data_IF_096442579551
#
_entry.id   IF_096442579551
#
_cell.length_a   1.000
_cell.length_b   1.000
_cell.length_c   1.000
_cell.angle_alpha   90.00
_cell.angle_beta   90.00
_cell.angle_gamma   90.00
#
_symmetry.space_group_name_H-M   'P 1'
#
loop_
_entity.id
_entity.type
_entity.pdbx_description
1 polymer ?
#
# COMPACT_ATOMS: atom_id res chain seq x y z
N UNK A 1 -14.90 -4.93 8.42
CA UNK A 1 -13.91 -4.48 8.58
C UNK A 1 -12.83 -4.65 7.81
N UNK A 2 -12.12 -3.75 7.18
CA UNK A 2 -10.38 -3.97 6.02
C UNK A 2 -9.28 -3.35 6.91
N UNK A 3 -8.56 -3.96 7.22
CA UNK A 3 -7.32 -3.49 7.79
C UNK A 3 -6.49 -3.53 6.48
N UNK A 4 -5.99 -2.48 6.56
CA UNK A 4 -4.94 -2.80 5.14
C UNK A 4 -3.25 -2.03 6.09
N UNK A 5 -2.66 -3.20 5.89
CA UNK A 5 -0.77 -3.10 6.11
C UNK A 5 -0.12 -2.13 4.89
N UNK A 6 0.36 -0.98 5.21
CA UNK A 6 0.94 -0.59 4.24
C UNK A 6 2.55 -0.16 4.39
N UNK A 7 3.09 -0.69 3.89
CA UNK A 7 4.91 0.01 3.89
C UNK A 7 5.70 0.33 2.03
N UNK A 8 6.94 1.43 2.63
CA UNK A 8 7.24 1.86 1.55
C UNK A 8 8.31 2.02 1.85
N UNK A 9 9.33 1.37 0.52
CA UNK A 9 10.80 2.18 0.75
C UNK A 9 11.19 2.69 -0.40
N UNK A 10 12.48 2.87 -0.55
CA UNK A 10 13.40 3.67 -1.63
C UNK A 10 15.18 4.06 -0.96
N UNK A 11 15.79 3.22 -1.90
CA UNK A 11 16.97 2.89 -1.38
C UNK A 11 17.95 4.23 -2.08
N UNK A 12 18.07 5.23 -1.62
CA UNK A 12 18.43 6.68 -1.75
C UNK A 12 16.84 7.58 -1.78
N UNK A 13 17.37 8.37 -1.78
CA UNK A 13 16.01 10.08 -1.39
C UNK A 13 16.29 10.79 -2.29
N UNK A 14 16.21 10.83 -3.54
CA UNK A 14 15.90 10.18 -4.14
C UNK A 14 16.19 8.54 -5.20
N UNK A 15 16.02 7.84 -5.07
CA UNK A 15 16.56 6.14 -5.82
C UNK A 15 15.31 5.18 -5.76
N UNK A 16 15.96 4.09 -6.57
CA UNK A 16 15.27 2.78 -6.71
C UNK A 16 14.44 2.88 -5.71
N UNK A 17 12.90 2.56 -5.75
CA UNK A 17 11.68 2.40 -4.39
C UNK A 17 10.69 1.53 -4.81
N UNK A 18 9.80 0.99 -3.92
CA UNK A 18 8.72 0.38 -3.90
C UNK A 18 8.35 0.19 -2.54
N UNK A 19 7.15 -0.41 -2.93
CA UNK A 19 6.03 0.33 -2.13
C UNK A 19 5.33 -1.85 -1.44
N UNK A 20 4.75 -2.16 -0.18
CA UNK A 20 3.80 -3.00 -0.31
C UNK A 20 2.57 -2.64 0.32
N UNK A 21 1.80 -3.59 0.13
CA UNK A 21 0.21 -3.47 0.75
C UNK A 21 -0.61 -4.78 0.91
N UNK A 22 -0.52 -5.31 2.33
CA UNK A 22 -1.59 -6.57 2.76
C UNK A 22 -2.85 -5.82 2.90
N UNK A 23 -3.77 -6.61 2.54
CA UNK A 23 -5.21 -6.35 2.95
C UNK A 23 -6.15 -7.37 3.37
N UNK A 24 -6.91 -7.25 4.70
CA UNK A 24 -7.38 -8.13 5.47
C UNK A 24 -8.83 -8.12 5.31
N UNK A 25 -9.55 -8.91 5.37
CA UNK A 25 -11.05 -8.36 5.39
C UNK A 25 -11.49 -9.85 5.94
N UNK A 26 -11.89 -9.91 6.93
CA UNK A 26 -12.52 -11.94 7.68
C UNK A 26 -11.36 -12.87 6.89
N UNK A 27 -12.07 -13.66 6.27
CA UNK A 27 -11.15 -14.92 5.99
C UNK A 27 -10.69 -14.36 4.47
N UNK A 28 -10.55 -12.94 4.22
CA UNK A 28 -10.16 -12.77 2.55
C UNK A 28 -8.75 -12.21 3.35
N UNK A 29 -7.60 -12.15 2.43
CA UNK A 29 -6.37 -12.00 2.20
C UNK A 29 -5.75 -11.61 0.76
N UNK A 30 -5.41 -10.38 0.62
CA UNK A 30 -4.08 -10.09 -0.64
C UNK A 30 -3.20 -9.19 -0.74
N UNK A 31 -1.98 -9.57 -1.28
CA UNK A 31 -0.59 -9.00 -1.20
C UNK A 31 -0.76 -8.18 -2.20
N UNK A 32 0.06 -7.09 -2.62
CA UNK A 32 -0.40 -6.30 -3.63
C UNK A 32 1.40 -5.16 -3.73
N UNK A 33 1.96 -5.59 -4.28
CA UNK A 33 3.38 -4.39 -4.28
C UNK A 33 4.18 -3.66 -6.32
N UNK A 34 4.52 -3.12 -5.74
CA UNK A 34 5.32 -2.59 -6.73
C UNK A 34 6.49 -1.35 -6.79
N UNK A 35 7.20 -1.49 -7.55
CA UNK A 35 8.38 -0.79 -7.68
C UNK A 35 8.59 0.14 -8.65
N UNK A 36 9.92 1.32 -8.24
CA UNK A 36 9.93 2.32 -9.35
C UNK A 36 11.34 2.45 -9.49
N UNK A 37 12.05 2.87 -10.72
CA UNK A 37 13.60 3.08 -10.81
C UNK A 37 14.45 3.98 -10.27
N UNK A 38 13.22 5.52 -10.08
CA UNK A 38 13.60 6.65 -9.13
C UNK A 38 12.64 7.03 -8.39
N UNK A 39 12.68 7.46 -7.33
CA UNK A 39 11.11 7.79 -6.11
C UNK A 39 11.96 7.75 -5.11
N UNK A 40 10.84 8.68 -3.97
CA UNK A 40 11.28 8.75 -2.48
C UNK A 40 10.95 7.93 -1.94
N UNK A 41 11.15 7.70 -0.83
CA UNK A 41 10.80 6.85 0.73
C UNK A 41 9.00 7.51 0.20
N UNK A 42 8.63 8.61 0.90
CA UNK A 42 7.23 9.19 1.09
C UNK A 42 6.63 9.34 0.10
N UNK A 43 6.71 9.31 -1.19
CA UNK A 43 6.30 8.72 -2.54
C UNK A 43 5.65 7.01 -2.15
N UNK A 44 6.75 6.20 -1.99
CA UNK A 44 6.06 5.22 -2.30
C UNK A 44 5.28 4.71 -0.90
N UNK A 45 5.38 5.28 0.43
CA UNK A 45 4.44 5.04 1.56
C UNK A 45 2.99 5.75 1.08
N UNK A 46 3.31 6.57 0.32
CA UNK A 46 1.74 7.04 0.39
C UNK A 46 1.46 6.24 -0.75
N UNK A 47 2.05 6.13 -1.88
CA UNK A 47 1.40 5.35 -2.69
C UNK A 47 0.94 3.51 -2.36
N UNK A 48 1.28 2.94 -1.32
CA UNK A 48 0.97 1.88 -0.81
C UNK A 48 -0.59 2.18 -0.30
N UNK A 49 -0.41 3.20 0.38
CA UNK A 49 -1.94 3.71 0.56
C UNK A 49 -2.88 3.97 -0.21
N UNK A 50 -2.94 4.83 -0.97
CA UNK A 50 -3.17 4.77 -2.26
C UNK A 50 -3.49 3.64 -2.90
N UNK A 51 -3.09 2.52 -3.08
CA UNK A 51 -3.14 1.12 -4.18
C UNK A 51 -3.96 0.36 -3.24
N UNK A 52 -4.17 0.36 -1.65
CA UNK A 52 -4.40 -0.09 -0.89
C UNK A 52 -5.93 -0.36 -0.81
N UNK A 53 -6.29 1.40 -0.95
CA UNK A 53 -7.81 1.50 -1.03
C UNK A 53 -8.24 1.86 -2.24
N UNK A 54 -7.60 1.84 -3.44
CA UNK A 54 -7.60 1.79 -4.80
C UNK A 54 -8.58 -0.01 -4.96
N UNK A 55 -8.11 -0.38 -3.94
CA UNK A 55 -8.75 -2.04 -4.38
C UNK A 55 -9.62 -2.56 -3.69
N UNK A 56 -10.42 -1.57 -2.62
CA UNK A 56 -11.86 -1.69 -1.98
C UNK A 56 -12.65 -1.12 -3.05
N UNK A 57 -13.72 -3.07 -3.50
CA UNK A 57 -14.66 -2.74 -4.80
C UNK A 57 -16.24 -2.21 -4.09
N UNK A 58 -16.22 -2.49 -3.00
CA UNK A 58 -17.82 -2.09 -2.41
C UNK A 58 -17.96 -0.75 -1.27
N UNK A 59 -18.62 0.39 -1.89
CA UNK A 59 -18.38 1.54 -0.86
C UNK A 59 -18.89 1.35 0.37
N UNK A 60 -18.31 2.21 1.58
CA UNK A 60 -19.22 2.15 3.11
C UNK A 60 -18.21 1.34 3.63
N UNK A 61 -17.02 0.75 3.41
CA UNK A 61 -16.60 -0.23 4.04
C UNK A 61 -15.82 0.60 5.18
N UNK A 62 -15.60 0.46 6.31
CA UNK A 62 -14.97 0.78 7.54
C UNK A 62 -13.50 -0.32 7.07
N UNK A 63 -12.61 0.87 7.33
CA UNK A 63 -11.12 0.63 6.64
C UNK A 63 -10.49 1.15 7.72
N UNK A 64 -9.37 0.37 8.74
CA UNK A 64 -8.33 0.39 9.32
C UNK A 64 -6.92 0.50 8.23
N UNK A 65 -6.17 2.05 8.55
CA UNK A 65 -4.78 1.75 7.55
C UNK A 65 -3.70 1.64 8.69
N UNK A 66 -2.56 0.66 8.76
CA UNK A 66 -1.68 0.75 9.57
C UNK A 66 -0.43 0.33 8.81
#
# INVERSE_FOLDING_TARGET
MIDIYTDGAASGNPGPGGYGVILRSGAHYKELSGGFRLTTNNRMELLAVIVGLQTIKSPRQQVTVY
#
